data_IF_358012032312
#
_entry.id   IF_358012032312
#
_cell.length_a   1.000
_cell.length_b   1.000
_cell.length_c   1.000
_cell.angle_alpha   90.00
_cell.angle_beta   90.00
_cell.angle_gamma   90.00
#
_symmetry.space_group_name_H-M   'P 1'
#
loop_
_entity.id
_entity.type
_entity.pdbx_description
1 polymer ?
#
# COMPACT_ATOMS: atom_id res chain seq x y z
N UNK A 1 37.13 -40.50 19.98
CA UNK A 1 35.93 -41.31 18.61
C UNK A 1 34.80 -40.86 19.37
N UNK A 2 34.09 -39.96 18.56
CA UNK A 2 32.73 -39.35 19.01
C UNK A 2 32.06 -39.69 17.80
N UNK A 3 30.67 -40.07 18.37
CA UNK A 3 29.99 -40.97 17.41
C UNK A 3 29.11 -39.57 16.51
N UNK A 4 29.17 -39.83 15.90
CA UNK A 4 27.90 -38.85 14.22
C UNK A 4 26.80 -39.31 14.58
N UNK A 5 25.84 -39.00 14.98
CA UNK A 5 24.42 -38.71 15.17
C UNK A 5 23.98 -38.11 14.18
N UNK A 6 23.76 -38.86 12.85
CA UNK A 6 22.85 -38.57 11.77
C UNK A 6 20.80 -38.30 12.19
N UNK A 7 21.07 -37.31 12.04
CA UNK A 7 20.02 -36.39 12.12
C UNK A 7 19.34 -36.99 10.71
N UNK A 8 18.18 -37.59 10.83
CA UNK A 8 17.43 -38.04 9.68
C UNK A 8 16.67 -36.82 9.35
N UNK A 9 16.45 -36.35 8.56
CA UNK A 9 15.09 -35.11 7.89
C UNK A 9 13.86 -36.01 7.67
N UNK A 10 12.96 -36.14 8.25
CA UNK A 10 11.59 -36.37 7.67
C UNK A 10 11.09 -35.51 6.91
N UNK A 11 11.17 -35.72 5.16
CA UNK A 11 10.32 -34.79 4.60
C UNK A 11 9.60 -35.50 4.24
N UNK A 12 8.25 -35.28 5.43
CA UNK A 12 6.77 -35.48 5.77
C UNK A 12 6.82 -33.60 5.51
N UNK A 13 7.00 -32.87 4.79
CA UNK A 13 6.10 -31.76 4.70
C UNK A 13 4.60 -32.20 3.77
N UNK A 14 3.55 -32.53 4.41
CA UNK A 14 2.35 -32.99 3.48
C UNK A 14 1.43 -31.33 3.72
N UNK A 15 2.30 -30.66 2.67
CA UNK A 15 1.07 -29.63 2.49
C UNK A 15 0.56 -29.71 1.46
N UNK A 16 -0.32 -30.69 1.65
CA UNK A 16 -1.60 -30.56 0.87
C UNK A 16 -2.64 -29.19 1.65
N UNK A 17 -2.32 -28.40 1.82
CA UNK A 17 -3.32 -27.21 1.34
C UNK A 17 -4.33 -27.21 0.59
N UNK A 18 -5.40 -27.93 1.39
CA UNK A 18 -6.84 -28.11 0.45
C UNK A 18 -7.32 -26.56 0.53
N UNK A 19 -7.00 -25.76 -0.59
CA UNK A 19 -7.74 -24.98 -0.54
C UNK A 19 -9.23 -25.02 -0.69
N UNK A 20 -10.27 -24.67 0.48
CA UNK A 20 -11.40 -24.63 1.06
C UNK A 20 -12.05 -23.83 -0.32
N UNK A 21 -13.03 -24.16 -1.01
CA UNK A 21 -13.63 -23.77 -2.26
C UNK A 21 -14.56 -22.29 -1.52
N UNK A 22 -14.11 -21.05 -2.21
CA UNK A 22 -14.33 -20.14 -1.85
C UNK A 22 -16.25 -19.66 -1.81
N UNK A 23 -16.93 -20.35 -1.19
CA UNK A 23 -18.41 -20.27 -1.46
C UNK A 23 -18.90 -19.16 -1.15
N UNK A 24 -18.53 -17.94 -1.43
CA UNK A 24 -19.38 -16.72 -0.81
C UNK A 24 -19.80 -15.84 -1.90
N UNK A 25 -21.61 -16.54 -1.60
CA UNK A 25 -22.50 -15.50 -2.58
C UNK A 25 -21.70 -14.31 -2.89
N UNK A 26 -21.79 -13.97 -4.47
CA UNK A 26 -22.19 -12.58 -4.84
C UNK A 26 -22.89 -11.39 -3.72
N UNK A 27 -22.52 -10.44 -3.37
CA UNK A 27 -22.92 -9.21 -2.85
C UNK A 27 -23.84 -9.04 -3.09
N UNK A 28 -25.41 -8.53 -2.59
CA UNK A 28 -26.84 -8.24 -3.74
C UNK A 28 -26.24 -6.74 -4.11
N UNK A 29 -27.05 -6.17 -5.16
CA UNK A 29 -27.12 -4.99 -5.67
C UNK A 29 -27.54 -3.67 -5.12
N UNK A 30 -26.53 -2.84 -5.04
CA UNK A 30 -26.97 -1.46 -4.18
C UNK A 30 -28.69 -1.13 -4.04
N UNK A 31 -28.72 -0.73 -3.35
CA UNK A 31 -30.76 -0.14 -3.30
C UNK A 31 -31.11 0.68 -4.27
N UNK A 32 -29.79 1.76 -4.66
CA UNK A 32 -30.13 2.54 -5.67
C UNK A 32 -30.64 2.25 -7.31
N UNK A 33 -29.98 0.83 -7.73
CA UNK A 33 -30.33 0.22 -8.74
C UNK A 33 -31.19 -0.13 -9.06
N UNK A 34 -32.28 0.15 -8.39
CA UNK A 34 -34.32 0.00 -8.49
C UNK A 34 -34.97 0.91 -8.60
N UNK A 35 -33.83 1.84 -8.94
CA UNK A 35 -34.38 3.39 -9.51
C UNK A 35 -33.68 3.71 -10.97
N UNK A 36 -32.95 2.85 -11.93
CA UNK A 36 -32.80 2.77 -13.28
C UNK A 36 -33.38 1.33 -14.43
N UNK A 37 -34.31 2.75 -14.36
CA UNK A 37 -35.84 2.03 -15.02
C UNK A 37 -35.68 2.56 -16.33
N UNK A 38 -36.70 2.21 -17.40
CA UNK A 38 -36.88 2.69 -18.55
C UNK A 38 -37.33 3.96 -18.53
N UNK A 39 -38.66 3.36 -17.69
CA UNK A 39 -39.21 4.75 -17.57
C UNK A 39 -39.12 5.69 -16.88
N UNK A 40 -38.03 5.56 -16.16
CA UNK A 40 -37.49 6.69 -15.10
C UNK A 40 -36.22 7.63 -16.35
N UNK A 41 -35.66 6.72 -17.28
CA UNK A 41 -34.91 7.17 -18.04
C UNK A 41 -35.44 8.35 -19.04
N UNK A 42 -36.77 7.72 -19.62
CA UNK A 42 -37.34 8.54 -20.54
C UNK A 42 -38.22 9.70 -19.59
N UNK A 43 -38.28 9.65 -18.51
CA UNK A 43 -38.99 11.23 -17.51
C UNK A 43 -37.32 11.88 -17.17
N UNK A 44 -35.98 11.34 -17.41
CA UNK A 44 -35.10 12.49 -16.75
C UNK A 44 -35.10 12.24 -15.26
N UNK A 45 -35.14 10.94 -14.79
CA UNK A 45 -35.89 11.14 -13.48
C UNK A 45 -34.60 9.95 -12.75
N UNK A 46 -33.40 9.70 -13.58
CA UNK A 46 -32.65 8.90 -13.28
C UNK A 46 -31.89 9.40 -11.93
N UNK A 47 -31.34 8.49 -10.92
CA UNK A 47 -30.61 9.31 -9.83
C UNK A 47 -29.24 9.66 -10.00
N UNK A 48 -28.81 11.12 -9.01
CA UNK A 48 -28.05 11.18 -9.54
C UNK A 48 -26.71 10.79 -8.91
N UNK A 49 -25.54 10.72 -9.45
CA UNK A 49 -24.28 10.30 -9.33
C UNK A 49 -24.09 10.58 -7.76
N UNK A 50 -22.94 9.54 -7.25
CA UNK A 50 -22.57 9.58 -5.80
C UNK A 50 -21.86 10.92 -5.83
N UNK A 51 -21.95 12.06 -4.88
CA UNK A 51 -20.76 12.60 -4.51
C UNK A 51 -19.56 12.48 -4.61
N UNK A 52 -18.55 13.13 -5.72
CA UNK A 52 -17.17 12.71 -5.35
C UNK A 52 -16.71 12.79 -4.15
N UNK A 53 -15.59 11.61 -3.13
CA UNK A 53 -15.47 11.66 -2.17
C UNK A 53 -13.98 12.77 -2.30
N UNK A 54 -13.98 13.72 -1.41
CA UNK A 54 -12.69 14.22 -1.37
C UNK A 54 -11.87 13.93 0.01
N UNK A 55 -12.03 13.18 0.73
CA UNK A 55 -11.08 12.20 1.46
C UNK A 55 -11.44 10.71 0.97
N UNK A 56 -10.48 9.65 0.81
CA UNK A 56 -10.64 8.84 0.15
C UNK A 56 -9.19 7.84 0.35
N UNK A 57 -9.47 6.70 0.47
CA UNK A 57 -8.39 5.60 0.76
C UNK A 57 -8.06 4.60 -0.59
N UNK A 58 -6.84 4.37 -1.11
CA UNK A 58 -6.45 4.05 -2.21
C UNK A 58 -5.62 3.47 -1.65
N UNK A 59 -5.20 2.09 -2.07
CA UNK A 59 -4.22 0.95 -1.44
C UNK A 59 -3.27 1.09 -0.39
N UNK A 60 -3.91 1.59 0.67
CA UNK A 60 -3.75 2.05 1.87
C UNK A 60 -2.99 3.34 2.05
N UNK A 61 -3.15 4.24 0.86
CA UNK A 61 -2.92 5.51 1.43
C UNK A 61 -3.77 6.64 0.97
N UNK A 62 -4.22 7.65 2.38
CA UNK A 62 -4.78 8.62 2.32
C UNK A 62 -4.76 9.51 1.85
N UNK A 63 -5.79 10.14 0.78
CA UNK A 63 -5.42 11.16 -0.08
C UNK A 63 -6.62 11.97 0.11
N UNK A 64 -6.50 13.60 0.43
CA UNK A 64 -6.90 14.56 0.37
C UNK A 64 -7.35 15.50 -1.03
N UNK A 65 -8.19 15.61 -1.61
CA UNK A 65 -8.39 16.37 -2.80
C UNK A 65 -8.43 17.64 -2.60
N UNK A 66 -8.89 18.56 -1.44
CA UNK A 66 -8.57 19.96 -1.23
C UNK A 66 -7.09 19.73 -0.25
N UNK A 67 -6.36 19.00 -0.26
CA UNK A 67 -4.96 19.16 0.44
C UNK A 67 -4.18 19.88 -0.40
N UNK A 68 -2.68 20.15 -0.30
CA UNK A 68 -2.00 20.38 -1.30
C UNK A 68 -1.68 19.09 -2.41
N UNK A 69 -1.73 19.71 -3.22
CA UNK A 69 -1.19 18.57 -4.33
C UNK A 69 -0.15 17.43 -4.01
N UNK A 70 0.76 18.06 -3.71
CA UNK A 70 2.14 17.24 -2.82
C UNK A 70 2.12 17.63 -1.38
N UNK A 71 2.28 16.13 -1.08
CA UNK A 71 2.41 16.46 0.66
C UNK A 71 3.63 17.04 1.03
N UNK A 72 4.36 18.06 1.44
CA UNK A 72 6.22 18.16 2.64
C UNK A 72 6.61 17.33 2.49
N UNK A 73 7.98 17.38 2.07
CA UNK A 73 8.61 16.35 2.19
C UNK A 73 8.55 15.50 4.18
N UNK A 74 8.28 16.24 4.61
CA UNK A 74 8.89 15.71 6.11
C UNK A 74 7.38 15.18 6.49
N UNK A 75 6.27 14.73 5.57
CA UNK A 75 4.92 14.25 5.97
C UNK A 75 4.95 12.63 5.44
N UNK A 76 6.20 12.50 4.37
CA UNK A 76 6.89 10.83 3.86
C UNK A 76 7.50 10.78 5.03
N UNK A 77 7.23 9.37 5.63
CA UNK A 77 7.89 8.56 6.50
C UNK A 77 9.33 8.36 6.01
N UNK A 78 10.38 9.72 5.51
CA UNK A 78 11.18 9.02 4.51
C UNK A 78 12.16 9.49 5.68
N UNK A 79 13.35 8.29 6.35
CA UNK A 79 14.05 8.54 7.50
C UNK A 79 15.02 9.27 6.71
N UNK A 80 14.92 10.59 7.90
CA UNK A 80 16.37 11.44 7.70
C UNK A 80 17.69 11.15 8.09
N UNK A 81 18.74 10.83 6.92
CA UNK A 81 19.87 10.82 6.95
C UNK A 81 20.54 11.52 7.72
N UNK A 82 20.23 12.69 7.91
CA UNK A 82 21.21 13.80 8.93
C UNK A 82 19.86 14.20 9.88
N UNK A 83 20.03 13.73 11.19
CA UNK A 83 19.21 14.51 12.44
C UNK A 83 19.19 16.28 12.43
N UNK A 84 18.56 16.45 13.51
CA UNK A 84 18.33 18.45 13.73
C UNK A 84 19.38 18.73 14.44
N UNK A 85 20.23 18.08 14.32
CA UNK A 85 21.67 18.55 15.11
C UNK A 85 22.50 18.60 14.41
N UNK A 86 22.70 18.17 13.30
CA UNK A 86 23.89 17.50 12.44
C UNK A 86 23.86 18.96 11.59
N UNK A 87 25.52 19.56 12.11
CA UNK A 87 25.76 20.74 11.21
C UNK A 87 26.01 20.45 9.87
N UNK A 88 26.19 21.50 9.57
CA UNK A 88 25.89 21.34 7.87
C UNK A 88 27.29 20.93 6.83
N UNK A 89 28.86 21.09 8.23
CA UNK A 89 30.02 21.03 7.89
C UNK A 89 30.15 19.44 8.01
N UNK A 90 29.22 19.07 9.27
CA UNK A 90 29.01 17.48 8.90
C UNK A 90 28.24 16.74 8.16
N UNK A 91 27.03 17.15 7.56
CA UNK A 91 26.72 16.80 6.16
C UNK A 91 27.58 16.20 5.10
N UNK A 92 28.39 17.71 5.04
CA UNK A 92 29.31 18.00 3.32
C UNK A 92 30.24 17.09 3.63
N UNK A 93 30.89 16.60 4.65
CA UNK A 93 32.04 15.66 4.88
C UNK A 93 31.35 14.34 4.86
N UNK A 94 30.10 13.99 5.22
CA UNK A 94 29.71 12.89 4.84
C UNK A 94 29.36 12.62 3.41
N UNK A 95 28.77 13.43 3.21
CA UNK A 95 28.68 13.47 1.31
C UNK A 95 29.91 13.11 0.50
N UNK A 96 30.58 13.80 0.98
CA UNK A 96 32.17 13.91 0.36
C UNK A 96 32.42 12.19 0.05
N UNK A 97 32.31 11.81 1.79
CA UNK A 97 33.02 10.49 1.60
C UNK A 97 31.85 8.89 0.94
N UNK A 98 30.71 9.83 0.88
CA UNK A 98 29.82 8.90 0.38
C UNK A 98 30.15 8.79 -1.15
N UNK A 99 30.23 10.16 -2.05
CA UNK A 99 31.09 10.20 -3.27
C UNK A 99 32.11 9.31 -3.86
N UNK A 100 33.26 9.61 -2.46
CA UNK A 100 34.53 8.86 -2.91
C UNK A 100 34.24 7.72 -2.64
N UNK A 101 33.07 7.21 -1.97
CA UNK A 101 33.30 5.68 -2.10
C UNK A 101 32.23 5.15 -3.71
N UNK A 102 31.57 5.50 -4.25
CA UNK A 102 30.86 5.56 -5.12
C UNK A 102 31.61 5.18 -6.54
N UNK A 103 32.76 6.52 -5.87
CA UNK A 103 33.87 6.47 -7.53
C UNK A 103 35.04 5.61 -7.14
N UNK A 104 35.27 5.24 -5.88
CA UNK A 104 36.17 3.50 -5.63
C UNK A 104 35.59 2.63 -6.38
N UNK A 105 34.53 2.27 -6.65
CA UNK A 105 33.96 1.12 -7.18
C UNK A 105 33.69 1.19 -8.61
#
# INVERSE_FOLDING_TARGET
MGDYNRYQYNDEDDSSEEEEPFDYPPPPPPYFYQNFTAINAERGMLPLPPPVPRRFTVFGERYDMMGPLVPPINQHKIPKLYGRYASMAHVRAQMKSLNASIMAC
#
